data_IF_148908694825
#
_entry.id   IF_148908694825
#
_cell.length_a   1.000
_cell.length_b   1.000
_cell.length_c   1.000
_cell.angle_alpha   90.00
_cell.angle_beta   90.00
_cell.angle_gamma   90.00
#
_symmetry.space_group_name_H-M   'P 1'
#
loop_
_entity.id
_entity.type
_entity.pdbx_description
1 polymer ?
#
# COMPACT_ATOMS: atom_id res chain seq x y z
N UNK A 1 11.19 10.56 12.54
CA UNK A 1 10.26 10.60 11.51
C UNK A 1 10.09 8.82 11.33
N UNK A 2 8.86 8.14 11.60
CA UNK A 2 8.95 6.59 11.92
C UNK A 2 8.60 6.22 10.17
N UNK A 3 9.55 5.53 9.97
CA UNK A 3 9.71 4.79 8.71
C UNK A 3 9.03 3.60 8.33
N UNK A 4 8.00 3.50 8.77
CA UNK A 4 7.06 2.03 9.36
C UNK A 4 6.32 1.60 8.51
N UNK A 5 5.82 0.58 8.35
CA UNK A 5 3.87 0.54 8.03
C UNK A 5 3.13 0.83 9.40
N UNK A 6 2.60 1.44 8.98
CA UNK A 6 1.24 1.87 10.25
C UNK A 6 -0.13 1.89 9.28
N UNK A 7 -0.62 0.85 9.41
CA UNK A 7 -1.96 0.78 9.00
C UNK A 7 -3.06 0.94 9.56
N UNK A 8 -4.01 1.40 9.86
CA UNK A 8 -4.77 1.75 11.02
C UNK A 8 -6.28 0.27 10.50
N UNK A 9 -6.57 -0.32 10.99
CA UNK A 9 -7.88 -1.21 11.03
C UNK A 9 -9.54 -0.53 10.63
N UNK A 10 -9.40 0.14 10.00
CA UNK A 10 -10.41 0.63 9.98
C UNK A 10 -10.71 1.33 8.66
N UNK A 11 -12.49 1.44 8.47
CA UNK A 11 -12.76 1.66 6.49
C UNK A 11 -12.19 2.88 6.20
N UNK A 12 -11.67 3.63 4.92
CA UNK A 12 -11.15 4.78 5.17
C UNK A 12 -10.56 4.49 3.82
N UNK A 13 -9.65 5.85 3.28
CA UNK A 13 -8.58 6.39 2.17
C UNK A 13 -7.48 5.46 2.36
N UNK A 14 -6.53 4.94 1.12
CA UNK A 14 -5.78 4.14 1.38
C UNK A 14 -4.92 4.96 0.39
N UNK A 15 -4.04 5.78 0.99
CA UNK A 15 -2.64 6.36 -0.04
C UNK A 15 -2.50 5.06 -1.01
N UNK A 16 -2.28 5.08 -2.16
CA UNK A 16 -1.56 3.65 -2.86
C UNK A 16 0.06 4.52 -3.55
N UNK A 17 0.28 5.73 -3.31
CA UNK A 17 1.25 6.46 -3.37
C UNK A 17 2.41 6.48 -2.13
N UNK A 18 1.87 5.91 -1.00
CA UNK A 18 2.65 5.90 -0.03
C UNK A 18 3.73 4.94 -0.47
N UNK A 19 5.33 5.34 -0.22
CA UNK A 19 6.37 4.27 -0.10
C UNK A 19 6.16 3.05 0.71
N UNK A 20 5.73 3.07 2.06
CA UNK A 20 4.79 1.70 2.15
C UNK A 20 3.79 1.21 2.07
N UNK A 21 3.25 1.46 0.96
CA UNK A 21 1.76 1.04 0.88
C UNK A 21 1.91 -0.75 0.68
N UNK A 22 2.56 -1.26 0.07
CA UNK A 22 3.15 -2.83 -0.27
C UNK A 22 3.16 -3.54 1.75
N UNK A 23 4.05 -2.43 2.39
CA UNK A 23 4.05 -2.74 3.95
C UNK A 23 2.39 -2.47 4.44
N UNK A 24 2.32 -1.93 4.20
CA UNK A 24 0.66 -1.77 5.40
C UNK A 24 -0.34 -2.73 4.20
N UNK A 25 -0.05 -2.77 3.36
CA UNK A 25 -1.06 -4.20 2.68
C UNK A 25 -0.57 -5.33 2.91
N UNK A 26 0.35 -5.83 3.14
CA UNK A 26 0.85 -6.74 3.63
C UNK A 26 0.48 -7.45 5.08
N UNK A 27 0.73 -6.14 5.87
CA UNK A 27 0.53 -6.45 7.65
C UNK A 27 -1.56 -6.43 7.71
N UNK A 28 -2.24 -5.69 6.75
CA UNK A 28 -3.73 -5.80 6.58
C UNK A 28 -3.59 -7.08 6.72
N UNK A 29 -3.05 -7.85 5.26
CA UNK A 29 -3.77 -9.33 4.68
C UNK A 29 -3.12 -10.24 5.95
N UNK A 30 -1.97 -10.24 6.12
CA UNK A 30 -1.59 -11.42 7.30
C UNK A 30 -2.44 -11.26 8.55
N UNK A 31 -2.88 -10.44 8.61
CA UNK A 31 -3.93 -9.84 9.90
C UNK A 31 -5.74 -10.20 9.40
N UNK A 32 -5.74 -10.90 8.24
CA UNK A 32 -6.78 -11.10 7.89
C UNK A 32 -8.16 -9.60 7.90
N UNK A 33 -7.63 -8.55 7.82
CA UNK A 33 -8.60 -7.54 8.22
C UNK A 33 -9.12 -7.07 6.71
N UNK A 34 -10.58 -6.88 6.65
CA UNK A 34 -11.42 -6.27 5.86
C UNK A 34 -11.11 -4.88 5.53
N UNK A 35 -10.86 -4.25 5.78
CA UNK A 35 -10.43 -3.04 5.35
C UNK A 35 -9.52 -2.23 6.17
N UNK A 36 -8.32 -1.58 5.67
CA UNK A 36 -7.27 -0.37 6.86
C UNK A 36 -7.46 0.83 5.95
N UNK A 37 -7.19 1.83 6.63
CA UNK A 37 -7.08 3.05 5.98
C UNK A 37 -5.23 3.51 6.64
N UNK A 38 -4.75 5.11 5.65
CA UNK A 38 -4.12 5.73 6.01
C UNK A 38 -4.09 7.18 6.78
N UNK A 39 -5.17 7.18 7.85
CA UNK A 39 -5.35 8.08 8.19
C UNK A 39 -4.28 8.12 9.57
N UNK A 40 -3.55 9.39 9.22
CA UNK A 40 -2.38 10.24 10.23
C UNK A 40 -1.00 9.36 9.47
N UNK A 41 -1.08 9.18 8.14
CA UNK A 41 -0.18 8.82 7.52
C UNK A 41 0.56 9.93 7.02
N UNK A 42 1.87 10.63 7.33
CA UNK A 42 2.46 11.80 6.84
C UNK A 42 2.25 11.72 4.90
N UNK A 43 2.23 10.60 4.58
CA UNK A 43 2.12 10.27 2.89
C UNK A 43 0.91 10.44 2.20
N UNK A 44 -0.04 10.39 3.72
CA UNK A 44 -1.82 10.81 2.99
C UNK A 44 -2.19 11.48 1.93
N UNK A 45 -1.65 12.94 2.35
CA UNK A 45 -1.60 13.57 1.02
C UNK A 45 -0.54 13.79 -0.07
N UNK A 46 0.20 12.78 -0.09
CA UNK A 46 0.70 12.33 -1.28
C UNK A 46 0.15 11.73 -2.51
N UNK A 47 -0.58 12.54 -3.22
CA UNK A 47 -0.68 12.62 -4.73
C UNK A 47 -0.03 12.86 -5.47
N UNK A 48 -0.02 12.32 -6.63
CA UNK A 48 0.89 12.13 -8.18
C UNK A 48 1.97 13.15 -8.03
N UNK A 49 1.70 14.75 -7.66
CA UNK A 49 2.87 15.92 -7.99
C UNK A 49 4.27 15.40 -7.90
N UNK A 50 4.40 13.88 -7.27
CA UNK A 50 5.95 12.95 -7.48
C UNK A 50 6.15 12.63 -8.74
N UNK A 51 5.79 12.19 -9.99
CA UNK A 51 5.96 11.32 -10.79
C UNK A 51 5.35 12.37 -12.08
N UNK A 52 6.65 12.93 -12.52
CA UNK A 52 6.83 13.26 -13.70
C UNK A 52 7.99 12.33 -14.36
N UNK A 53 7.43 11.25 -14.11
CA UNK A 53 8.50 10.10 -15.27
C UNK A 53 7.55 9.58 -16.08
N UNK A 54 8.36 9.00 -17.51
CA UNK A 54 7.67 8.78 -18.64
C UNK A 54 6.86 7.49 -18.53
N UNK A 55 5.59 7.29 -18.33
CA UNK A 55 4.82 6.48 -18.31
C UNK A 55 4.81 6.06 -19.91
N UNK A 56 5.73 5.03 -19.84
CA UNK A 56 5.61 4.59 -21.19
C UNK A 56 4.78 3.11 -21.17
N UNK A 57 3.44 3.50 -21.95
CA UNK A 57 2.12 2.67 -21.98
C UNK A 57 2.57 1.42 -22.87
N UNK A 58 3.61 0.01 -21.31
CA UNK A 58 3.95 -1.04 -22.88
C UNK A 58 3.91 -1.89 -21.24
N UNK A 59 4.26 -1.82 -19.93
CA UNK A 59 4.55 -2.56 -18.41
C UNK A 59 3.68 -2.55 -18.13
N UNK A 60 2.93 -3.87 -17.76
CA UNK A 60 1.67 -3.75 -16.62
C UNK A 60 2.76 -4.01 -15.28
N UNK A 61 3.70 -2.98 -15.04
CA UNK A 61 4.69 -3.14 -13.79
C UNK A 61 3.28 -2.78 -12.62
N UNK A 62 2.84 -3.69 -11.78
CA UNK A 62 2.14 -3.04 -10.69
C UNK A 62 2.85 -1.93 -9.82
N UNK A 63 2.17 -1.02 -8.97
CA UNK A 63 2.79 0.09 -8.73
C UNK A 63 3.49 -0.53 -7.03
N UNK A 64 2.94 -1.99 -6.71
CA UNK A 64 3.02 -2.55 -5.29
C UNK A 64 3.56 -4.06 -5.57
N UNK A 65 4.12 -4.72 -4.68
CA UNK A 65 4.46 -6.57 -4.71
C UNK A 65 3.42 -7.05 -3.89
N UNK A 66 2.64 -7.66 -3.80
CA UNK A 66 2.54 -8.63 -2.68
C UNK A 66 3.06 -9.70 -2.06
N UNK A 67 3.31 -9.52 -0.95
CA UNK A 67 4.24 -10.95 -0.36
C UNK A 67 3.54 -12.37 -0.84
N UNK A 68 4.60 -13.31 -1.37
CA UNK A 68 3.82 -14.61 -1.74
C UNK A 68 3.19 -15.31 -0.73
N UNK A 69 4.01 -15.00 0.59
CA UNK A 69 3.23 -15.83 1.88
C UNK A 69 1.65 -15.27 2.21
N UNK A 70 1.92 -14.51 1.61
CA UNK A 70 -0.39 -14.08 1.42
C UNK A 70 -0.83 -15.53 0.86
N UNK A 71 -0.30 -15.70 -0.13
CA UNK A 71 -1.11 -16.38 -1.08
C UNK A 71 -1.15 -17.88 -0.56
N UNK A 72 -0.11 -18.67 0.34
CA UNK A 72 -0.52 -19.80 1.28
C UNK A 72 -1.86 -19.81 2.22
N UNK A 73 -2.77 -20.17 1.73
CA UNK A 73 -4.02 -20.18 2.25
C UNK A 73 -5.50 -20.47 1.46
N UNK A 74 -4.80 -21.36 0.16
CA UNK A 74 -6.30 -22.11 0.30
C UNK A 74 -5.50 -23.45 -0.56
N UNK A 75 -5.88 -24.71 0.37
CA UNK A 75 -5.38 -26.18 0.16
C UNK A 75 -6.36 -26.91 0.84
#
# INVERSE_FOLDING_TARGET
MDQNPNPIRKSGTRNIFCPYYGGCLNHAARLHWESWACFDCHHQLMKETGMEGPFSSGDSTLYYTVSAEIYRKVG
#
